data_IF_592423236117
#
_entry.id   IF_592423236117
#
_cell.length_a   1.000
_cell.length_b   1.000
_cell.length_c   1.000
_cell.angle_alpha   90.00
_cell.angle_beta   90.00
_cell.angle_gamma   90.00
#
_symmetry.space_group_name_H-M   'P 1'
#
loop_
_entity.id
_entity.type
_entity.pdbx_description
1 polymer ?
#
# COMPACT_ATOMS: atom_id res chain seq x y z
N UNK A 1 -1.38 21.40 24.87
CA UNK A 1 -1.73 20.79 23.59
C UNK A 1 -0.83 19.55 23.93
N UNK A 2 -1.61 18.38 24.60
CA UNK A 2 -1.14 16.94 24.91
C UNK A 2 -0.15 16.86 23.80
N UNK A 3 1.27 16.63 23.96
CA UNK A 3 2.25 16.09 23.42
C UNK A 3 1.93 14.17 23.68
N UNK A 4 1.23 13.90 22.59
CA UNK A 4 1.48 12.52 22.45
C UNK A 4 2.63 11.76 22.65
N UNK A 5 2.69 11.43 23.53
CA UNK A 5 3.88 10.15 24.18
C UNK A 5 4.50 9.06 23.12
N UNK A 6 4.84 8.72 22.50
CA UNK A 6 5.80 7.81 21.51
C UNK A 6 4.50 6.25 22.50
N UNK A 7 5.24 6.24 23.99
CA UNK A 7 4.47 5.03 24.51
C UNK A 7 2.96 5.22 24.58
N UNK A 8 2.26 6.19 24.27
CA UNK A 8 0.79 6.00 24.10
C UNK A 8 0.56 5.01 23.56
N UNK A 9 -0.46 4.01 23.73
CA UNK A 9 -0.70 2.52 22.65
C UNK A 9 -2.00 3.57 21.76
N UNK A 10 -2.16 2.62 21.20
CA UNK A 10 -2.94 2.88 20.16
C UNK A 10 -4.03 1.34 20.08
N UNK A 11 -5.40 1.35 20.56
CA UNK A 11 -6.61 0.73 20.65
C UNK A 11 -7.09 0.33 19.30
N UNK A 12 -6.70 -0.99 19.25
CA UNK A 12 -7.76 -1.75 17.77
C UNK A 12 -8.43 -3.31 18.35
N UNK A 13 -10.08 -3.06 18.05
CA UNK A 13 -11.01 -3.88 18.78
C UNK A 13 -10.50 -4.66 20.36
N UNK A 14 -9.87 -3.40 21.18
CA UNK A 14 -10.29 -3.54 22.25
C UNK A 14 -8.89 -4.03 22.93
N UNK A 15 -8.02 -4.30 22.22
CA UNK A 15 -6.37 -4.44 22.74
C UNK A 15 -5.81 -3.31 22.47
N UNK A 16 -4.50 -3.05 23.33
CA UNK A 16 -3.98 -1.97 23.25
C UNK A 16 -2.51 -2.09 22.82
N UNK A 17 -2.34 -1.53 21.86
CA UNK A 17 -0.86 -2.36 20.68
C UNK A 17 -0.14 -1.36 20.76
N UNK A 18 1.12 -1.22 20.73
CA UNK A 18 1.98 -0.86 21.34
C UNK A 18 3.02 0.18 19.89
N UNK A 19 3.34 0.92 19.41
CA UNK A 19 4.10 1.67 17.94
C UNK A 19 5.47 1.34 18.50
N UNK A 20 5.65 1.10 17.05
CA UNK A 20 7.37 0.84 16.60
C UNK A 20 7.89 2.18 16.15
N UNK A 21 9.05 2.17 15.34
CA UNK A 21 9.48 3.48 14.64
C UNK A 21 10.02 2.19 13.19
N UNK A 22 10.23 2.96 12.31
CA UNK A 22 10.53 3.00 10.62
C UNK A 22 11.89 2.37 10.14
N UNK A 23 12.18 1.89 9.25
CA UNK A 23 13.32 2.02 8.48
C UNK A 23 14.27 3.18 8.62
N UNK A 24 13.71 4.64 8.40
CA UNK A 24 14.19 5.08 8.56
C UNK A 24 14.41 5.86 9.39
N UNK A 25 13.76 6.10 10.36
CA UNK A 25 13.77 6.25 11.62
C UNK A 25 15.51 5.73 12.39
N UNK A 26 15.34 4.18 12.30
CA UNK A 26 16.47 3.60 12.40
C UNK A 26 17.90 4.00 12.01
N UNK A 27 17.80 4.25 10.29
CA UNK A 27 18.78 4.75 9.54
C UNK A 27 19.22 5.90 9.77
N UNK A 28 18.25 7.33 9.65
CA UNK A 28 18.94 8.55 10.67
C UNK A 28 19.70 8.12 11.81
N UNK A 29 18.81 7.22 13.05
CA UNK A 29 19.73 7.60 14.14
C UNK A 29 21.33 6.83 14.16
N UNK A 30 20.92 5.72 13.58
CA UNK A 30 22.53 5.19 12.76
C UNK A 30 23.66 5.85 12.17
N UNK A 31 22.94 6.85 11.31
CA UNK A 31 23.83 7.55 10.37
C UNK A 31 24.65 8.76 11.60
N UNK A 32 23.20 9.56 12.40
CA UNK A 32 23.45 10.61 13.44
C UNK A 32 24.91 10.18 14.33
N UNK A 33 24.54 9.03 15.05
CA UNK A 33 25.59 8.54 16.01
C UNK A 33 27.26 7.96 15.33
N UNK A 34 27.10 7.34 13.90
CA UNK A 34 28.59 6.94 13.30
C UNK A 34 29.07 8.56 13.49
N UNK A 35 28.29 9.46 12.72
CA UNK A 35 28.96 11.26 12.15
C UNK A 35 29.58 11.28 13.81
N UNK A 36 28.56 11.16 14.67
CA UNK A 36 29.28 12.05 16.56
C UNK A 36 30.21 11.29 17.02
N UNK A 37 30.17 10.13 16.32
CA UNK A 37 31.25 8.84 16.94
C UNK A 37 32.59 8.85 16.32
N UNK A 38 32.71 9.28 14.72
CA UNK A 38 34.01 9.54 13.85
C UNK A 38 34.12 11.25 14.50
N UNK A 39 33.46 12.23 14.68
CA UNK A 39 33.72 13.33 14.53
C UNK A 39 34.73 13.70 15.94
N UNK A 40 34.36 13.18 17.01
CA UNK A 40 34.26 12.95 18.40
C UNK A 40 35.33 11.94 18.94
N UNK A 41 35.47 11.02 17.96
CA UNK A 41 36.64 9.85 18.06
C UNK A 41 35.83 8.95 19.73
N UNK A 42 34.60 8.86 19.90
CA UNK A 42 34.44 8.21 21.27
C UNK A 42 33.29 7.68 20.98
N UNK A 43 32.89 5.82 21.68
CA UNK A 43 31.63 5.00 21.25
C UNK A 43 30.59 5.39 21.74
N UNK A 44 29.76 5.64 21.59
CA UNK A 44 28.34 6.64 21.94
C UNK A 44 27.12 4.79 21.96
N UNK A 45 26.82 4.50 22.63
CA UNK A 45 25.41 4.21 23.28
C UNK A 45 24.42 4.42 23.24
N UNK A 46 23.74 5.01 23.00
CA UNK A 46 22.82 5.32 23.08
C UNK A 46 22.52 7.25 22.69
N UNK A 47 21.51 7.36 21.16
CA UNK A 47 21.25 8.30 20.93
C UNK A 47 20.13 8.81 20.41
N UNK A 48 19.71 10.45 20.59
CA UNK A 48 18.41 11.16 20.33
C UNK A 48 18.66 11.51 18.66
N UNK A 49 16.95 11.20 18.73
CA UNK A 49 16.41 11.79 16.79
C UNK A 49 15.61 12.75 17.12
N UNK A 50 14.63 13.32 16.74
CA UNK A 50 13.45 13.36 16.68
C UNK A 50 12.77 12.96 15.18
N UNK A 51 11.52 12.48 15.14
CA UNK A 51 11.17 11.91 13.69
C UNK A 51 10.56 12.95 13.05
N UNK A 52 10.35 12.93 12.06
CA UNK A 52 9.16 14.04 10.51
C UNK A 52 7.96 14.33 11.61
N UNK A 53 7.43 13.54 12.47
CA UNK A 53 6.26 13.58 13.42
C UNK A 53 6.39 14.33 14.55
N UNK A 54 7.55 14.51 14.84
CA UNK A 54 8.44 15.65 16.22
C UNK A 54 7.90 14.46 17.25
N UNK A 55 7.85 13.66 17.25
CA UNK A 55 8.26 12.53 17.98
C UNK A 55 9.78 12.66 18.85
N UNK A 56 9.95 12.74 19.80
CA UNK A 56 11.96 12.12 20.02
C UNK A 56 11.73 11.08 20.21
N UNK A 57 12.73 9.67 19.68
CA UNK A 57 13.25 8.46 19.86
C UNK A 57 14.25 8.23 21.06
N UNK A 58 14.72 7.60 21.67
CA UNK A 58 15.75 7.63 22.24
C UNK A 58 16.38 5.97 21.82
N UNK A 59 17.12 5.93 21.22
CA UNK A 59 17.29 4.52 20.64
C UNK A 59 18.82 3.85 21.06
N UNK A 60 18.89 2.62 21.62
CA UNK A 60 20.10 2.19 21.90
C UNK A 60 20.90 1.74 20.51
N UNK A 61 22.53 1.77 20.61
CA UNK A 61 23.13 1.85 19.64
C UNK A 61 24.07 0.39 19.58
N UNK A 62 23.67 -0.17 18.83
CA UNK A 62 24.28 -1.37 18.72
C UNK A 62 25.46 -1.50 17.52
N UNK A 63 26.70 -2.28 17.95
CA UNK A 63 27.63 -2.52 17.31
C UNK A 63 28.74 -1.28 16.88
N UNK A 64 28.82 -0.54 17.69
CA UNK A 64 29.57 1.00 17.35
C UNK A 64 31.08 0.44 17.33
N UNK A 65 31.28 1.19 16.43
CA UNK A 65 32.96 0.98 15.76
C UNK A 65 33.41 1.97 15.66
N UNK A 66 34.66 2.40 15.55
CA UNK A 66 35.35 3.59 14.72
C UNK A 66 36.54 2.88 14.26
N UNK A 67 36.77 3.84 13.06
CA UNK A 67 37.94 3.14 12.46
C UNK A 67 38.68 4.42 11.20
N UNK A 68 39.51 5.18 12.32
CA UNK A 68 40.08 6.39 11.29
C UNK A 68 39.30 7.28 11.42
N UNK A 69 38.90 8.04 10.22
CA UNK A 69 38.17 9.07 9.83
C UNK A 69 36.51 8.24 8.98
N UNK A 70 36.55 6.93 9.74
CA UNK A 70 35.59 6.15 9.82
C UNK A 70 34.36 5.51 10.70
N UNK A 71 32.86 5.60 10.90
CA UNK A 71 32.69 5.46 12.14
C UNK A 71 31.32 4.16 11.35
N UNK A 72 31.07 3.11 12.12
CA UNK A 72 29.73 1.92 11.87
C UNK A 72 28.99 2.15 13.46
N UNK A 73 27.73 2.67 13.20
CA UNK A 73 26.54 1.85 14.15
C UNK A 73 25.29 1.44 13.26
N UNK A 74 24.97 0.81 14.31
CA UNK A 74 23.80 -0.10 13.82
C UNK A 74 22.29 0.05 15.17
N UNK A 75 21.19 -0.12 14.69
CA UNK A 75 19.75 0.71 15.34
C UNK A 75 19.20 -0.76 14.73
N UNK A 76 18.59 -1.24 15.92
CA UNK A 76 17.58 -2.36 15.76
C UNK A 76 16.26 -2.05 15.53
N UNK A 77 15.87 -2.61 14.42
CA UNK A 77 14.44 -1.93 13.92
C UNK A 77 13.38 -2.73 15.39
N UNK A 78 12.91 -1.88 15.99
CA UNK A 78 11.45 -2.49 16.60
C UNK A 78 10.31 -2.22 15.55
N UNK A 79 9.82 -2.84 15.30
CA UNK A 79 8.02 -2.81 14.76
C UNK A 79 7.13 -2.24 15.62
N UNK A 80 6.93 -2.10 16.74
CA UNK A 80 5.76 -2.48 17.91
C UNK A 80 5.55 -3.63 17.63
N UNK A 81 4.17 -3.26 17.91
CA UNK A 81 2.96 -4.77 17.80
C UNK A 81 2.11 -4.55 16.31
N UNK A 82 2.85 -4.79 15.25
CA UNK A 82 2.95 -3.98 13.78
C UNK A 82 3.53 -5.48 12.98
N UNK A 83 2.40 -6.60 12.13
CA UNK A 83 3.23 -7.74 11.71
C UNK A 83 4.17 -6.67 10.68
N UNK A 84 5.50 -6.81 10.37
CA UNK A 84 6.28 -6.14 9.96
C UNK A 84 7.16 -7.04 9.39
N UNK A 85 7.79 -7.59 8.42
CA UNK A 85 8.99 -8.56 8.29
C UNK A 85 10.53 -8.12 8.76
N UNK A 86 10.26 -6.82 8.46
CA UNK A 86 11.54 -5.78 9.13
C UNK A 86 11.80 -5.70 10.29
N UNK A 87 10.72 -6.16 11.39
CA UNK A 87 10.89 -5.71 12.85
C UNK A 87 12.16 -7.17 13.58
N UNK A 88 12.89 -6.53 14.04
CA UNK A 88 13.71 -7.20 14.81
C UNK A 88 15.05 -7.43 14.15
N UNK A 89 15.25 -6.50 13.03
CA UNK A 89 16.63 -6.52 12.04
C UNK A 89 17.16 -5.31 12.46
N UNK A 90 18.91 -5.42 12.16
CA UNK A 90 19.41 -4.25 12.33
C UNK A 90 19.61 -3.55 10.92
N UNK A 91 19.58 -1.97 11.27
CA UNK A 91 20.39 -1.32 10.34
C UNK A 91 21.48 -0.05 10.55
N UNK A 92 22.22 -0.45 9.74
CA UNK A 92 23.97 0.17 10.19
C UNK A 92 23.86 1.54 9.27
N UNK A 93 24.35 2.47 9.63
CA UNK A 93 25.25 3.29 8.33
C UNK A 93 26.65 3.01 9.22
N UNK A 94 27.34 3.39 8.09
CA UNK A 94 29.01 3.91 8.33
C UNK A 94 29.13 5.08 7.66
N UNK A 95 29.55 5.79 8.14
CA UNK A 95 29.68 7.61 8.29
C UNK A 95 31.89 7.62 7.96
N UNK A 96 31.52 8.31 6.81
CA UNK A 96 33.03 8.47 6.56
C UNK A 96 33.35 10.49 6.24
N UNK A 97 34.11 10.98 7.57
CA UNK A 97 33.86 12.35 7.07
C UNK A 97 35.20 12.27 6.02
N UNK A 98 34.90 13.21 5.32
CA UNK A 98 35.80 14.06 4.20
C UNK A 98 35.65 16.15 4.23
N UNK A 99 36.44 16.96 3.31
CA UNK A 99 36.33 18.09 3.30
C UNK A 99 35.71 18.59 2.22
N UNK A 100 34.63 17.88 1.40
CA UNK A 100 34.15 18.40 0.32
C UNK A 100 33.09 19.36 0.53
N UNK A 101 32.39 19.29 1.81
CA UNK A 101 31.62 19.75 2.12
C UNK A 101 30.06 19.66 2.00
N UNK A 102 29.74 18.27 1.47
CA UNK A 102 28.89 17.77 0.73
C UNK A 102 28.68 16.38 1.48
N UNK A 103 27.15 15.75 1.69
CA UNK A 103 26.87 14.76 2.37
C UNK A 103 26.12 13.81 1.31
N UNK A 104 27.38 12.88 0.88
CA UNK A 104 26.25 11.71 -0.14
C UNK A 104 26.19 10.95 0.77
N UNK A 105 24.80 9.97 -0.12
CA UNK A 105 24.26 9.14 1.31
C UNK A 105 24.20 7.89 -0.75
N UNK A 106 24.53 6.72 0.03
CA UNK A 106 24.67 5.64 -0.88
C UNK A 106 23.80 4.23 0.44
N UNK A 107 23.39 3.08 -0.59
CA UNK A 107 22.93 2.15 -0.05
C UNK A 107 23.65 1.04 -0.66
N UNK A 108 24.17 0.44 0.53
CA UNK A 108 25.52 -1.25 0.70
C UNK A 108 24.44 -2.30 0.69
N UNK A 109 24.87 -3.39 0.83
CA UNK A 109 24.31 -4.49 1.03
C UNK A 109 22.97 -4.96 1.81
N UNK A 110 22.37 -5.49 1.36
CA UNK A 110 20.65 -5.58 1.83
C UNK A 110 19.52 -4.19 1.43
N UNK A 111 20.17 -3.31 0.76
CA UNK A 111 19.38 -1.91 0.58
C UNK A 111 18.60 -2.48 -0.40
N UNK A 112 17.60 -2.76 -1.15
CA UNK A 112 17.17 -2.43 -2.26
C UNK A 112 17.62 -1.75 -3.34
N UNK A 113 17.57 -2.23 -4.81
CA UNK A 113 17.73 -1.44 -6.02
C UNK A 113 16.46 -1.10 -6.68
N UNK A 114 16.12 0.49 -7.26
CA UNK A 114 14.92 0.63 -8.13
C UNK A 114 15.20 0.25 -9.13
N UNK A 115 14.42 -0.62 -9.96
CA UNK A 115 14.28 -1.33 -11.21
C UNK A 115 13.37 -0.79 -11.71
N UNK A 116 12.50 -0.41 -11.27
CA UNK A 116 10.93 -0.19 -12.10
C UNK A 116 10.75 1.57 -11.54
N UNK A 117 9.99 2.21 -13.14
CA UNK A 117 9.69 3.49 -12.52
C UNK A 117 8.01 3.44 -11.92
N UNK A 118 8.20 4.69 -10.94
CA UNK A 118 6.62 4.28 -10.16
C UNK A 118 7.00 4.74 -8.50
N UNK A 119 7.65 4.21 -8.26
CA UNK A 119 8.31 4.31 -6.53
C UNK A 119 8.46 5.67 -5.84
N UNK A 120 8.58 6.37 -7.01
CA UNK A 120 9.00 8.24 -6.26
C UNK A 120 10.65 8.35 -6.34
N UNK A 121 11.34 7.49 -7.12
CA UNK A 121 12.94 7.13 -6.77
C UNK A 121 13.40 7.33 -8.05
N UNK A 122 15.01 7.63 -8.97
CA UNK A 122 15.51 6.79 -9.85
C UNK A 122 15.51 5.75 -9.90
N UNK A 123 15.36 5.16 -10.88
CA UNK A 123 16.08 3.89 -11.80
C UNK A 123 17.56 3.23 -11.23
N UNK A 124 17.82 2.91 -10.53
CA UNK A 124 19.43 2.29 -10.75
C UNK A 124 19.44 2.50 -9.07
N UNK A 125 19.00 3.58 -8.67
CA UNK A 125 19.21 3.75 -7.35
C UNK A 125 18.81 3.31 -5.95
N UNK A 126 19.59 3.18 -5.12
CA UNK A 126 19.05 2.53 -4.07
C UNK A 126 17.68 2.84 -3.31
N UNK A 127 16.97 2.32 -2.57
CA UNK A 127 15.54 1.96 -2.10
C UNK A 127 15.61 2.89 -0.94
N UNK A 128 16.29 4.39 -0.80
CA UNK A 128 15.86 4.86 0.48
C UNK A 128 15.01 6.15 -0.03
N UNK A 129 13.75 6.22 0.31
CA UNK A 129 12.85 7.23 0.29
C UNK A 129 13.22 8.64 0.86
N UNK A 130 12.38 10.10 -0.51
CA UNK A 130 12.83 11.21 0.03
C UNK A 130 12.65 11.75 1.56
N UNK A 131 12.32 10.82 2.52
CA UNK A 131 11.43 11.77 3.75
C UNK A 131 13.05 11.11 4.74
N UNK A 132 13.40 9.85 4.32
CA UNK A 132 14.93 9.25 4.85
C UNK A 132 15.76 9.82 4.87
N UNK A 133 16.10 9.98 3.43
CA UNK A 133 17.00 10.97 2.85
C UNK A 133 17.47 11.98 3.27
N UNK A 134 16.10 13.16 3.54
CA UNK A 134 16.70 13.72 4.17
C UNK A 134 16.66 14.14 5.70
N UNK A 135 15.86 13.19 6.43
CA UNK A 135 15.75 12.99 7.55
C UNK A 135 17.91 12.73 8.26
N UNK A 136 18.28 11.46 7.66
CA UNK A 136 19.31 11.13 7.57
C UNK A 136 20.67 12.49 6.97
N UNK A 137 20.63 13.21 5.77
CA UNK A 137 21.13 14.08 5.84
C UNK A 137 21.66 15.43 7.01
N UNK A 138 19.98 15.59 7.61
CA UNK A 138 19.98 16.60 8.24
C UNK A 138 20.40 16.21 9.31
N UNK A 139 20.48 15.28 10.02
CA UNK A 139 20.94 14.49 11.52
C UNK A 139 22.26 14.20 11.45
N UNK A 140 23.17 13.93 9.87
CA UNK A 140 24.76 13.77 10.06
C UNK A 140 25.23 15.60 9.81
N UNK A 141 24.83 16.64 8.86
CA UNK A 141 24.43 17.45 8.89
C UNK A 141 24.89 18.21 10.52
N UNK A 142 23.75 18.05 11.04
CA UNK A 142 23.88 18.58 12.68
C UNK A 142 24.69 17.85 13.82
N UNK A 143 25.75 16.79 13.17
CA UNK A 143 26.64 16.33 14.20
C UNK A 143 27.73 17.07 13.29
N UNK A 144 28.01 16.98 12.24
CA UNK A 144 29.60 17.51 11.68
C UNK A 144 29.58 18.47 11.39
N UNK A 145 28.58 19.88 11.26
CA UNK A 145 28.35 20.97 10.81
C UNK A 145 28.24 21.46 9.84
N UNK A 146 28.58 22.34 9.52
CA UNK A 146 28.16 23.06 7.99
C UNK A 146 28.99 23.06 7.22
N UNK A 147 30.34 22.94 7.53
CA UNK A 147 31.61 23.15 6.63
C UNK A 147 32.34 21.45 5.91
N UNK A 148 32.22 20.62 7.11
CA UNK A 148 32.11 19.33 6.76
C UNK A 148 31.55 18.47 5.79
N UNK A 149 32.46 17.87 5.00
CA UNK A 149 31.47 16.76 4.24
C UNK A 149 31.43 15.25 4.78
N UNK A 150 30.42 13.97 4.29
CA UNK A 150 30.70 12.97 4.70
C UNK A 150 30.03 12.12 3.70
N UNK A 151 30.69 10.74 3.59
CA UNK A 151 30.38 9.79 2.87
C UNK A 151 29.36 8.40 3.64
N UNK A 152 28.30 8.71 3.49
CA UNK A 152 26.83 8.03 4.44
C UNK A 152 26.46 6.80 3.29
N UNK A 153 27.02 5.69 3.72
CA UNK A 153 26.27 4.40 3.35
C UNK A 153 25.27 3.93 4.42
N UNK A 154 23.79 3.37 4.08
CA UNK A 154 23.39 2.96 4.59
C UNK A 154 23.07 0.93 4.50
N UNK A 155 23.23 0.26 4.95
CA UNK A 155 23.55 -1.39 4.81
C UNK A 155 22.70 -2.12 6.18
N UNK A 156 21.96 -3.31 5.54
CA UNK A 156 21.21 -3.95 6.76
C UNK A 156 21.74 -5.61 6.15
N UNK A 157 22.96 -6.42 6.61
CA UNK A 157 22.87 -7.97 6.03
C UNK A 157 21.57 -8.67 6.13
N UNK A 158 20.39 -8.49 7.09
CA UNK A 158 19.81 -9.60 6.64
C UNK A 158 18.41 -9.24 5.81
N UNK A 159 18.65 -8.32 4.83
CA UNK A 159 17.96 -7.28 4.21
C UNK A 159 17.65 -8.03 2.69
N UNK A 160 18.13 -8.50 2.60
CA UNK A 160 17.79 -9.43 1.06
C UNK A 160 17.12 -10.71 1.26
N UNK A 161 16.77 -11.39 2.96
CA UNK A 161 16.15 -12.17 3.22
C UNK A 161 14.99 -11.60 3.58
N UNK A 162 14.71 -10.58 4.53
CA UNK A 162 13.79 -9.64 4.27
C UNK A 162 12.85 -9.55 3.67
N UNK A 163 13.88 -8.84 2.64
CA UNK A 163 12.88 -8.31 1.78
C UNK A 163 12.13 -9.61 0.78
N UNK A 164 12.24 -10.87 0.63
CA UNK A 164 11.68 -11.57 0.13
C UNK A 164 10.37 -12.04 0.61
N UNK A 165 9.76 -11.11 2.18
CA UNK A 165 8.77 -10.99 2.35
C UNK A 165 8.03 -9.86 2.59
N UNK A 166 8.42 -9.46 1.79
CA UNK A 166 8.06 -7.89 1.46
C UNK A 166 7.01 -7.82 0.15
N UNK A 167 6.51 -6.38 -0.22
CA UNK A 167 5.62 -6.11 -1.37
C UNK A 167 7.14 -5.52 -2.30
N UNK A 168 8.13 -5.48 -1.86
CA UNK A 168 9.13 -4.46 -2.85
C UNK A 168 9.71 -5.29 -3.98
N UNK A 169 9.54 -6.74 -4.08
CA UNK A 169 10.09 -6.85 -5.92
C UNK A 169 8.90 -6.49 -6.66
N UNK A 170 7.49 -6.51 -6.33
CA UNK A 170 6.37 -6.06 -6.76
C UNK A 170 6.46 -4.90 -7.13
N UNK A 171 7.21 -3.78 -6.27
CA UNK A 171 6.95 -2.39 -6.64
C UNK A 171 8.29 -2.53 -7.32
N UNK A 172 9.18 -3.47 -8.01
CA UNK A 172 10.36 -3.03 -8.43
C UNK A 172 11.64 -2.61 -7.92
N UNK A 173 11.63 -3.19 -6.71
CA UNK A 173 12.70 -3.37 -5.61
C UNK A 173 13.44 -4.53 -5.65
N UNK A 174 14.59 -4.86 -6.27
CA UNK A 174 15.22 -5.89 -6.28
C UNK A 174 16.40 -5.55 -5.18
N UNK A 175 16.69 -7.26 -4.70
CA UNK A 175 18.43 -7.49 -3.93
C UNK A 175 18.19 -6.50 -2.79
N UNK A 176 17.11 -6.55 -1.94
CA UNK A 176 16.98 -5.77 -0.84
C UNK A 176 15.38 -4.92 -0.28
N UNK A 177 15.71 -4.57 1.59
CA UNK A 177 14.63 -3.87 1.93
C UNK A 177 14.70 -2.41 1.24
N UNK A 178 13.59 -1.38 1.82
CA UNK A 178 13.44 -0.02 1.43
C UNK A 178 13.37 0.60 2.65
N UNK A 179 14.68 1.79 2.77
CA UNK A 179 14.37 2.85 3.78
C UNK A 179 13.42 3.24 3.84
N UNK A 180 12.58 3.40 4.72
CA UNK A 180 11.15 4.34 4.19
C UNK A 180 10.88 4.76 5.76
N UNK A 181 9.56 5.45 5.70
CA UNK A 181 8.99 5.94 6.95
C UNK A 181 8.56 7.82 6.84
N UNK A 182 6.94 8.19 6.69
CA UNK A 182 7.38 9.50 6.83
C UNK A 182 7.28 10.40 7.86
N UNK A 183 6.23 9.89 9.03
CA UNK A 183 6.15 10.16 9.88
C UNK A 183 7.54 9.66 10.91
N UNK A 184 7.73 8.64 10.22
CA UNK A 184 9.40 8.04 11.32
C UNK A 184 8.91 7.00 12.68
N UNK A 185 7.40 7.15 12.71
CA UNK A 185 6.89 5.66 13.35
C UNK A 185 5.84 4.91 13.00
N UNK A 186 6.05 3.65 13.29
CA UNK A 186 5.04 2.20 13.01
C UNK A 186 4.13 2.39 13.91
N UNK A 187 2.62 2.68 13.40
CA UNK A 187 1.62 2.57 13.93
C UNK A 187 0.56 1.36 13.73
N UNK A 188 0.44 0.51 14.16
CA UNK A 188 0.37 -1.22 13.99
C UNK A 188 -1.11 -1.20 13.65
N UNK A 189 -1.59 -1.91 12.30
CA UNK A 189 -3.25 -2.18 12.09
C UNK A 189 -3.15 -0.32 11.43
N UNK A 190 -2.58 0.00 10.86
CA UNK A 190 -3.28 1.23 10.42
C UNK A 190 -3.32 1.45 8.90
N UNK A 191 -4.78 1.61 8.66
CA UNK A 191 -5.51 1.23 7.38
C UNK A 191 -4.83 2.33 6.45
N UNK A 192 -4.28 3.57 7.12
CA UNK A 192 -3.71 4.78 5.81
C UNK A 192 -2.67 4.35 5.24
N UNK A 193 -1.63 3.27 6.61
CA UNK A 193 -0.67 2.81 5.54
C UNK A 193 -0.55 1.28 5.08
N UNK A 194 -1.88 0.91 4.82
CA UNK A 194 -2.52 -0.23 3.67
C UNK A 194 -2.69 0.61 2.76
N UNK A 195 -3.73 1.07 2.96
CA UNK A 195 -4.48 2.02 1.49
C UNK A 195 -3.35 2.78 0.93
N UNK A 196 -2.26 3.54 1.01
CA UNK A 196 -0.72 3.86 0.59
C UNK A 196 -0.11 2.98 -0.36
N UNK A 197 0.07 1.60 0.42
CA UNK A 197 0.49 0.71 -0.04
C UNK A 197 0.01 -0.17 -1.43
N UNK A 198 -1.04 0.05 -1.35
CA UNK A 198 -2.22 -0.13 -2.88
C UNK A 198 -2.07 0.88 -3.76
N UNK A 199 -2.17 2.39 -3.05
CA UNK A 199 -2.03 3.50 -4.07
C UNK A 199 -0.21 3.38 -4.54
N UNK A 200 0.30 2.82 -4.06
CA UNK A 200 1.80 2.90 -4.55
C UNK A 200 2.22 1.98 -5.91
N UNK A 201 0.83 0.84 -5.99
CA UNK A 201 1.13 -0.29 -7.10
C UNK A 201 0.34 0.47 -8.72
N UNK A 202 -0.65 1.57 -8.11
CA UNK A 202 -1.56 2.42 -9.06
C UNK A 202 -0.28 3.26 -9.32
N UNK A 203 0.37 4.24 -9.14
CA UNK A 203 1.76 4.77 -8.97
C UNK A 203 2.54 4.31 -9.89
N UNK A 204 2.84 3.41 -10.07
CA UNK A 204 3.68 2.42 -10.59
C UNK A 204 3.59 1.67 -12.32
N UNK A 205 2.26 1.28 -12.15
CA UNK A 205 1.15 0.89 -13.35
C UNK A 205 1.21 2.28 -14.14
N UNK A 206 0.87 3.47 -13.63
CA UNK A 206 0.82 4.77 -15.00
C UNK A 206 2.12 5.10 -14.64
N UNK A 207 3.07 5.24 -13.86
CA UNK A 207 4.77 5.29 -14.80
C UNK A 207 5.27 4.59 -15.71
N UNK A 208 4.69 3.26 -15.88
CA UNK A 208 4.74 2.24 -16.50
C UNK A 208 4.15 2.82 -17.86
N UNK A 209 3.77 3.74 -17.81
CA UNK A 209 2.66 4.27 -19.14
C UNK A 209 1.15 4.00 -19.28
N UNK A 210 0.50 3.01 -18.33
CA UNK A 210 -0.39 2.63 -18.38
C UNK A 210 -1.98 3.57 -18.39
N UNK A 211 -2.95 3.73 -18.88
CA UNK A 211 -3.74 4.54 -18.79
C UNK A 211 -4.96 4.11 -18.49
N UNK A 212 -5.38 2.82 -18.48
CA UNK A 212 -5.97 2.23 -18.10
C UNK A 212 -5.81 0.93 -16.78
N UNK A 213 -6.99 0.64 -15.80
CA UNK A 213 -6.51 0.23 -14.91
C UNK A 213 -7.85 -0.98 -14.37
N UNK A 214 -7.34 -2.05 -14.52
CA UNK A 214 -8.57 -3.07 -13.33
C UNK A 214 -8.25 -3.38 -11.92
N UNK A 215 -9.55 -2.84 -11.41
CA UNK A 215 -9.12 -3.11 -9.87
C UNK A 215 -10.11 -4.02 -9.72
N UNK A 216 -9.83 -4.93 -8.92
CA UNK A 216 -9.64 -6.63 -8.49
C UNK A 216 -9.87 -6.60 -6.21
N UNK A 217 -10.47 -7.10 -5.68
CA UNK A 217 -10.97 -6.98 -4.43
C UNK A 217 -9.84 -8.48 -3.76
N UNK A 218 -8.99 -8.94 -4.50
CA UNK A 218 -7.76 -9.74 -4.30
C UNK A 218 -7.51 -10.61 -4.95
N UNK A 219 -6.74 -12.11 -4.91
CA UNK A 219 -6.36 -12.94 -5.98
C UNK A 219 -7.33 -13.67 -7.20
N UNK A 220 -8.65 -13.89 -6.21
CA UNK A 220 -9.81 -14.44 -7.00
C UNK A 220 -9.68 -13.26 -8.54
N UNK A 221 -9.97 -12.37 -8.08
CA UNK A 221 -10.17 -11.40 -9.39
C UNK A 221 -9.21 -11.57 -10.48
N UNK A 222 -7.67 -11.66 -9.90
CA UNK A 222 -6.54 -11.36 -10.67
C UNK A 222 -6.74 -12.89 -11.58
N UNK A 223 -7.20 -13.82 -10.88
CA UNK A 223 -7.38 -15.19 -11.80
C UNK A 223 -7.92 -14.97 -12.80
N UNK A 224 -9.29 -14.75 -12.42
CA UNK A 224 -10.81 -14.08 -13.45
C UNK A 224 -10.53 -13.70 -14.59
N UNK A 225 -9.62 -11.99 -14.67
CA UNK A 225 -8.95 -11.46 -15.31
C UNK A 225 -8.17 -11.91 -16.40
N UNK A 226 -6.91 -12.96 -15.88
CA UNK A 226 -6.21 -13.56 -16.59
C UNK A 226 -6.31 -15.04 -17.57
N UNK A 227 -8.16 -15.34 -16.90
CA UNK A 227 -8.09 -16.65 -17.50
C UNK A 227 -9.26 -16.69 -18.14
N UNK A 228 -10.45 -15.57 -18.09
CA UNK A 228 -11.50 -15.03 -18.46
C UNK A 228 -11.59 -14.01 -19.54
N UNK A 229 -10.61 -12.98 -19.03
CA UNK A 229 -10.59 -11.91 -20.15
C UNK A 229 -9.22 -12.05 -20.87
N UNK A 230 -8.83 -12.92 -20.95
CA UNK A 230 -7.55 -12.94 -21.83
C UNK A 230 -6.52 -11.62 -21.37
N UNK A 231 -6.58 -10.51 -20.60
CA UNK A 231 -5.65 -9.08 -20.88
C UNK A 231 -4.61 -9.68 -19.77
N UNK A 232 -3.74 -8.85 -19.74
CA UNK A 232 -2.29 -8.66 -19.01
C UNK A 232 -2.16 -8.58 -17.73
N UNK A 233 -2.32 -9.10 -17.01
CA UNK A 233 -2.09 -8.63 -15.42
C UNK A 233 -1.56 -7.92 -15.11
N UNK A 234 -0.72 -7.09 -15.78
CA UNK A 234 0.35 -6.20 -15.65
C UNK A 234 -1.02 -4.91 -15.73
N UNK A 235 -2.26 -4.75 -15.86
CA UNK A 235 -3.40 -4.18 -15.82
C UNK A 235 -4.10 -4.02 -14.46
N UNK A 236 -3.74 -5.13 -13.94
CA UNK A 236 -4.54 -5.73 -12.71
C UNK A 236 -3.71 -4.90 -11.52
N UNK A 237 -4.18 -4.34 -10.38
CA UNK A 237 -3.95 -3.60 -8.95
C UNK A 237 -5.15 -4.55 -8.16
N UNK A 238 -5.11 -4.76 -6.87
CA UNK A 238 -5.32 -5.25 -5.89
C UNK A 238 -5.88 -3.97 -4.78
N UNK A 239 -7.45 -3.71 -4.48
CA UNK A 239 -7.81 -2.79 -4.29
C UNK A 239 -8.40 -2.73 -2.73
N UNK A 240 -8.49 -4.44 -2.51
CA UNK A 240 -8.27 -5.14 -1.05
C UNK A 240 -10.08 -4.38 -0.72
N UNK A 241 -10.60 -4.02 0.33
CA UNK A 241 -11.77 -3.70 0.79
C UNK A 241 -12.24 -2.01 0.13
N UNK A 242 -10.72 -1.28 0.21
CA UNK A 242 -11.07 0.44 0.11
C UNK A 242 -11.22 0.95 -1.23
N UNK A 243 -12.94 0.53 -2.14
CA UNK A 243 -12.72 0.76 -3.09
C UNK A 243 -12.80 2.01 -3.45
N UNK A 244 -13.57 3.06 -2.89
CA UNK A 244 -13.69 4.15 -2.89
C UNK A 244 -12.16 4.98 -3.27
N UNK A 245 -11.23 4.95 -2.25
CA UNK A 245 -9.95 5.18 -2.05
C UNK A 245 -9.22 4.89 -2.81
N UNK A 246 -8.98 3.82 -3.49
CA UNK A 246 -9.06 3.26 -4.74
C UNK A 246 -9.24 3.74 -6.36
N UNK A 247 -10.35 4.32 -6.37
CA UNK A 247 -10.87 5.48 -6.97
C UNK A 247 -10.40 6.45 -7.07
N UNK A 248 -10.39 6.65 -6.36
CA UNK A 248 -10.17 8.60 -6.08
C UNK A 248 -8.35 8.52 -6.87
N UNK A 249 -7.63 7.58 -6.04
CA UNK A 249 -6.49 7.53 -6.50
C UNK A 249 -5.88 7.36 -7.85
N UNK A 250 -7.60 6.38 -8.42
CA UNK A 250 -7.01 6.53 -9.92
C UNK A 250 -7.04 7.33 -10.72
N UNK A 251 -8.08 7.89 -10.17
CA UNK A 251 -8.98 9.74 -10.62
C UNK A 251 -7.53 10.68 -10.56
N UNK A 252 -6.92 10.79 -9.34
CA UNK A 252 -5.76 11.96 -9.00
C UNK A 252 -4.56 11.20 -9.63
N UNK A 253 -4.12 10.56 -10.63
CA UNK A 253 -3.12 9.72 -11.31
C UNK A 253 -3.25 10.02 -13.05
N UNK A 254 -4.88 10.07 -12.99
CA UNK A 254 -5.04 10.54 -14.50
C UNK A 254 -5.31 9.01 -15.03
N UNK A 255 -6.11 7.97 -14.94
CA UNK A 255 -6.27 6.75 -15.29
C UNK A 255 -7.69 7.00 -16.26
N UNK A 256 -7.72 7.38 -17.47
CA UNK A 256 -8.71 7.51 -18.48
C UNK A 256 -10.32 6.41 -18.51
N UNK A 257 -9.73 4.80 -17.50
CA UNK A 257 -10.67 4.15 -17.45
C UNK A 257 -10.13 3.05 -16.37
N UNK A 258 -11.15 2.89 -15.18
CA UNK A 258 -11.16 2.01 -14.57
C UNK A 258 -12.16 0.56 -14.53
N UNK A 259 -11.75 -0.40 -14.42
CA UNK A 259 -12.91 -1.51 -14.35
C UNK A 259 -12.74 -2.02 -13.13
N UNK A 260 -13.77 -2.48 -12.98
CA UNK A 260 -13.98 -2.91 -11.23
C UNK A 260 -14.22 -4.45 -11.71
N UNK A 261 -13.62 -5.38 -11.11
CA UNK A 261 -13.80 -6.78 -11.56
C UNK A 261 -13.83 -7.62 -10.26
N UNK A 262 -14.79 -8.22 -10.09
CA UNK A 262 -15.02 -9.18 -8.81
C UNK A 262 -16.79 -9.77 -8.51
N UNK A 263 -16.33 -10.51 -7.49
CA UNK A 263 -17.79 -11.00 -6.88
C UNK A 263 -18.58 -10.29 -6.43
N UNK A 264 -19.87 -10.83 -6.75
CA UNK A 264 -21.14 -10.21 -6.43
C UNK A 264 -21.52 -9.55 -5.19
N UNK A 265 -21.04 -10.72 -3.66
CA UNK A 265 -20.89 -10.80 -2.33
C UNK A 265 -19.60 -9.58 -2.28
N UNK A 266 -19.09 -9.04 -2.99
CA UNK A 266 -18.18 -7.67 -2.39
C UNK A 266 -18.40 -6.57 -3.44
N UNK A 267 -19.03 -6.64 -5.00
CA UNK A 267 -18.86 -5.37 -5.59
C UNK A 267 -20.53 -4.96 -5.38
N UNK A 268 -21.70 -5.80 -5.25
CA UNK A 268 -23.02 -5.32 -4.87
C UNK A 268 -23.03 -3.89 -4.18
N UNK A 269 -22.15 -4.39 -2.74
CA UNK A 269 -22.28 -3.43 -1.78
C UNK A 269 -21.80 -2.16 -2.69
N UNK A 270 -20.96 -1.77 -3.32
CA UNK A 270 -20.96 -0.58 -4.98
C UNK A 270 -22.09 0.06 -5.27
N UNK A 271 -23.14 -0.68 -5.59
CA UNK A 271 -24.36 -0.36 -6.22
C UNK A 271 -25.24 -0.06 -5.53
N UNK A 272 -25.21 -0.57 -3.74
CA UNK A 272 -26.09 0.22 -2.95
C UNK A 272 -25.27 1.47 -2.69
N UNK A 273 -24.03 2.13 -2.88
CA UNK A 273 -23.58 3.54 -2.49
C UNK A 273 -22.31 2.76 -0.99
N UNK A 274 -21.74 1.54 -0.98
CA UNK A 274 -20.76 1.58 0.10
C UNK A 274 -19.53 1.67 -0.60
N UNK A 275 -18.64 1.80 -0.53
CA UNK A 275 -17.32 1.90 -1.23
C UNK A 275 -16.25 1.36 -0.19
N UNK A 276 -16.34 0.62 1.24
CA UNK A 276 -16.20 -0.39 1.78
C UNK A 276 -16.34 -1.06 1.57
N UNK A 277 -15.75 -2.33 1.11
CA UNK A 277 -16.63 -4.07 0.78
C UNK A 277 -16.25 -5.08 2.16
N UNK A 278 -15.62 -4.50 2.80
CA UNK A 278 -15.64 -5.46 4.46
C UNK A 278 -17.41 -5.60 5.45
N UNK A 279 -17.69 -6.68 5.24
CA UNK A 279 -18.24 -6.81 5.98
C UNK A 279 -19.05 -6.21 7.47
N UNK A 280 -17.98 -6.19 8.13
CA UNK A 280 -18.20 -5.68 9.45
C UNK A 280 -18.42 -4.01 9.31
N UNK A 281 -18.00 -3.41 8.24
CA UNK A 281 -18.49 -2.05 8.32
C UNK A 281 -19.76 -2.12 7.33
N UNK A 282 -20.17 -2.36 6.64
CA UNK A 282 -21.48 -2.22 5.82
C UNK A 282 -21.92 -3.47 5.41
N UNK A 283 -23.13 -4.37 6.08
CA UNK A 283 -23.57 -5.72 5.28
C UNK A 283 -24.67 -4.86 4.65
N UNK A 284 -25.29 -4.86 3.30
CA UNK A 284 -26.38 -4.78 2.61
C UNK A 284 -26.37 -5.35 1.56
N UNK A 285 -25.87 -6.94 1.37
CA UNK A 285 -25.96 -7.36 -0.04
C UNK A 285 -27.06 -8.03 0.19
N UNK A 286 -28.21 -8.63 0.81
CA UNK A 286 -29.45 -8.82 0.14
C UNK A 286 -30.39 -8.20 0.41
N UNK A 287 -30.54 -7.32 0.85
CA UNK A 287 -31.03 -6.02 0.96
C UNK A 287 -31.04 -5.48 -0.10
N UNK A 288 -30.10 -5.36 -0.98
CA UNK A 288 -29.84 -4.58 -2.55
C UNK A 288 -30.22 -5.64 -2.96
N UNK A 289 -29.82 -6.95 -3.34
CA UNK A 289 -30.33 -7.92 -4.48
C UNK A 289 -32.08 -8.04 -4.32
N UNK A 290 -32.27 -7.92 -3.11
CA UNK A 290 -34.06 -7.71 -3.02
C UNK A 290 -34.25 -6.60 -3.61
N UNK A 291 -34.04 -5.37 -3.27
CA UNK A 291 -34.40 -4.16 -3.55
C UNK A 291 -34.35 -4.03 -5.42
N UNK A 292 -33.24 -4.75 -6.21
CA UNK A 292 -33.15 -4.68 -7.61
C UNK A 292 -33.80 -5.51 -8.46
N UNK A 293 -33.96 -6.67 -7.42
CA UNK A 293 -34.87 -7.94 -7.81
C UNK A 293 -36.30 -7.11 -8.03
N UNK A 294 -37.09 -6.67 -7.05
CA UNK A 294 -38.03 -6.19 -7.03
C UNK A 294 -38.73 -5.13 -7.92
N UNK A 295 -37.23 -3.91 -8.32
CA UNK A 295 -37.34 -3.42 -9.29
C UNK A 295 -37.29 -3.73 -10.69
N UNK A 296 -36.83 -5.03 -10.76
CA UNK A 296 -37.23 -5.52 -12.08
C UNK A 296 -38.14 -6.64 -12.27
N UNK A 297 -39.73 -6.53 -11.56
CA UNK A 297 -40.49 -7.42 -11.38
C UNK A 297 -39.79 -8.65 -11.12
N UNK A 298 -39.39 -9.35 -10.06
CA UNK A 298 -39.32 -10.39 -9.46
C UNK A 298 -40.41 -10.57 -8.65
N UNK A 299 -40.99 -12.14 -8.85
CA UNK A 299 -42.17 -12.62 -7.82
C UNK A 299 -41.84 -12.27 -6.22
N UNK A 300 -43.20 -11.94 -5.01
CA UNK A 300 -42.19 -12.12 -3.74
C UNK A 300 -42.12 -13.27 -3.62
N UNK A 301 -42.33 -14.87 -4.21
CA UNK A 301 -41.15 -16.09 -3.53
C UNK A 301 -39.82 -15.65 -3.76
N UNK A 302 -39.67 -15.55 -4.52
CA UNK A 302 -38.07 -15.57 -5.02
C UNK A 302 -37.12 -14.45 -4.08
N UNK A 303 -38.04 -13.05 -3.73
CA UNK A 303 -37.85 -11.67 -2.83
C UNK A 303 -37.28 -12.41 -1.56
N UNK A 304 -38.46 -13.11 -1.39
CA UNK A 304 -38.52 -13.85 0.08
C UNK A 304 -37.17 -15.04 0.03
N UNK A 305 -37.05 -16.08 -0.85
CA UNK A 305 -36.04 -16.67 -0.60
C UNK A 305 -34.29 -15.61 -0.72
N UNK A 306 -33.85 -15.25 -1.70
CA UNK A 306 -33.30 -14.36 -1.71
C UNK A 306 -32.89 -13.20 -0.67
N UNK A 307 -34.07 -12.85 0.26
CA UNK A 307 -33.51 -11.96 1.51
C UNK A 307 -33.30 -12.90 2.57
N UNK A 308 -33.37 -14.55 2.30
CA UNK A 308 -33.47 -15.06 3.48
C UNK A 308 -31.86 -15.74 3.61
N UNK A 309 -31.18 -15.64 2.20
CA UNK A 309 -29.55 -16.18 2.23
C UNK A 309 -28.78 -15.72 3.05
N UNK A 310 -28.13 -16.39 3.70
CA UNK A 310 -26.56 -16.25 4.16
C UNK A 310 -25.46 -15.27 3.27
N UNK A 311 -25.58 -15.95 1.95
CA UNK A 311 -24.51 -16.05 0.85
C UNK A 311 -25.23 -15.42 -0.76
N UNK A 312 -24.45 -14.38 -1.12
CA UNK A 312 -24.74 -14.32 -2.53
C UNK A 312 -24.98 -15.49 -3.41
N UNK A 313 -24.01 -16.39 -2.92
CA UNK A 313 -24.12 -17.83 -3.93
C UNK A 313 -25.11 -18.60 -3.92
N UNK A 314 -25.60 -18.55 -2.32
CA UNK A 314 -26.95 -18.92 -2.68
C UNK A 314 -28.37 -18.35 -2.66
N UNK A 315 -27.63 -17.01 -2.77
CA UNK A 315 -29.35 -16.37 -3.87
C UNK A 315 -28.76 -16.30 -5.17
N UNK A 316 -27.41 -17.14 -5.72
CA UNK A 316 -27.97 -17.06 -7.00
C UNK A 316 -28.35 -18.38 -7.75
N UNK A 317 -28.17 -19.18 -7.18
CA UNK A 317 -29.00 -20.83 -7.08
C UNK A 317 -30.51 -20.17 -7.91
N UNK A 318 -31.26 -19.79 -6.21
CA UNK A 318 -32.56 -19.15 -6.59
C UNK A 318 -32.92 -18.07 -7.62
N UNK A 319 -32.02 -17.09 -8.18
CA UNK A 319 -31.81 -16.13 -8.77
C UNK A 319 -32.30 -16.63 -10.40
N UNK A 320 -31.44 -17.58 -10.61
CA UNK A 320 -30.93 -18.58 -12.09
C UNK A 320 -32.42 -19.52 -12.19
N UNK A 321 -32.52 -20.41 -11.09
CA UNK A 321 -33.82 -20.96 -11.44
C UNK A 321 -34.99 -20.37 -11.49
N UNK A 322 -35.20 -19.24 -11.15
CA UNK A 322 -36.61 -18.28 -11.73
C UNK A 322 -36.14 -17.47 -12.11
N UNK A 323 -35.10 -17.57 -13.13
CA UNK A 323 -34.59 -16.51 -14.77
C UNK A 323 -34.62 -14.94 -14.47
N UNK A 324 -33.74 -14.70 -13.49
CA UNK A 324 -33.51 -13.42 -13.41
C UNK A 324 -32.08 -13.21 -13.35
N UNK A 325 -31.36 -14.05 -14.21
CA UNK A 325 -29.53 -14.00 -14.27
C UNK A 325 -29.73 -12.18 -14.54
N UNK A 326 -30.25 -11.72 -15.37
CA UNK A 326 -30.06 -10.67 -16.24
C UNK A 326 -29.99 -9.43 -14.75
N UNK A 327 -30.17 -9.48 -13.54
CA UNK A 327 -29.74 -8.88 -12.52
C UNK A 327 -28.49 -8.60 -12.44
N UNK A 328 -27.21 -9.44 -13.17
CA UNK A 328 -25.98 -9.01 -12.79
C UNK A 328 -25.63 -7.74 -13.68
N UNK A 329 -26.39 -8.02 -14.79
CA UNK A 329 -25.86 -7.02 -15.63
C UNK A 329 -26.32 -5.45 -15.51
N UNK A 330 -27.86 -5.85 -14.55
CA UNK A 330 -28.36 -4.21 -13.82
C UNK A 330 -27.16 -4.12 -12.88
N UNK A 331 -26.78 -5.05 -11.68
CA UNK A 331 -26.15 -4.81 -11.05
C UNK A 331 -24.73 -3.97 -10.82
N UNK A 332 -24.52 -4.08 -12.26
CA UNK A 332 -22.97 -4.07 -13.41
C UNK A 332 -23.40 -2.28 -13.58
N UNK A 333 -24.41 -2.47 -14.55
CA UNK A 333 -24.86 -0.96 -14.54
C UNK A 333 -24.60 0.26 -13.36
N UNK A 334 -25.61 -0.53 -12.31
CA UNK A 334 -25.78 0.25 -10.89
C UNK A 334 -24.45 0.77 -10.37
N UNK A 335 -23.84 0.04 -10.21
CA UNK A 335 -22.53 0.19 -10.05
C UNK A 335 -21.62 0.90 -10.46
N UNK A 336 -21.29 1.09 -11.85
CA UNK A 336 -20.54 2.23 -12.48
C UNK A 336 -21.50 3.83 -12.21
N UNK A 337 -22.86 3.60 -12.21
CA UNK A 337 -23.80 5.32 -12.02
C UNK A 337 -23.35 5.58 -10.30
N UNK A 338 -22.97 4.21 -9.22
CA UNK A 338 -22.55 4.96 -8.00
C UNK A 338 -20.84 5.40 -8.29
N UNK A 339 -20.29 4.83 -9.42
CA UNK A 339 -19.19 5.58 -9.05
C UNK A 339 -18.97 6.41 -9.68
N UNK A 340 -19.92 7.32 -10.72
CA UNK A 340 -20.31 8.22 -11.39
C UNK A 340 -20.78 9.34 -10.41
N UNK A 341 -21.40 8.83 -9.64
CA UNK A 341 -22.04 9.85 -8.41
C UNK A 341 -21.45 10.37 -7.64
N UNK A 342 -20.24 9.53 -6.94
CA UNK A 342 -19.25 9.89 -6.28
C UNK A 342 -18.25 10.41 -6.89
N UNK A 343 -17.73 10.17 -7.97
CA UNK A 343 -17.15 11.69 -9.09
C UNK A 343 -17.78 12.77 -9.82
N UNK A 344 -18.87 13.29 -9.27
CA UNK A 344 -19.99 13.99 -9.45
C UNK A 344 -18.44 15.37 -9.52
N UNK A 345 -17.88 15.87 -8.81
CA UNK A 345 -17.15 16.85 -9.04
C UNK A 345 -15.92 16.82 -9.63
N UNK A 346 -15.58 15.50 -10.01
CA UNK A 346 -14.14 15.37 -10.92
C UNK A 346 -14.62 15.99 -12.43
N UNK A 347 -13.58 17.06 -12.91
CA UNK A 347 -13.64 17.72 -13.82
C UNK A 347 -13.80 16.73 -15.22
N UNK A 348 -13.10 15.88 -14.94
CA UNK A 348 -12.75 14.65 -16.46
C UNK A 348 -12.90 12.96 -15.50
N UNK A 349 -13.84 12.85 -15.12
CA UNK A 349 -13.89 11.75 -14.79
C UNK A 349 -14.19 10.41 -15.42
N UNK A 350 -13.23 9.44 -14.98
CA UNK A 350 -12.77 8.25 -15.61
C UNK A 350 -13.95 7.53 -16.37
N UNK A 351 -13.90 6.64 -17.61
CA UNK A 351 -14.72 5.81 -18.02
C UNK A 351 -14.89 4.38 -16.78
N UNK A 352 -15.84 4.02 -16.46
CA UNK A 352 -16.39 3.06 -15.45
C UNK A 352 -17.09 2.38 -15.78
N UNK A 353 -16.04 0.86 -16.06
CA UNK A 353 -16.78 -0.52 -16.39
C UNK A 353 -16.46 -1.47 -15.04
N UNK A 354 -17.64 -2.11 -14.98
CA UNK A 354 -17.85 -3.41 -13.89
C UNK A 354 -18.35 -4.55 -14.37
N UNK A 355 -17.88 -5.67 -14.09
CA UNK A 355 -17.74 -7.10 -14.47
C UNK A 355 -17.42 -7.98 -13.09
N UNK A 356 -18.99 -8.85 -13.14
CA UNK A 356 -19.64 -9.66 -11.96
C UNK A 356 -19.28 -11.02 -12.37
N UNK A 357 -18.35 -12.00 -11.10
CA UNK A 357 -17.92 -13.23 -11.65
C UNK A 357 -18.92 -14.04 -10.26
N UNK A 358 -18.54 -15.62 -10.88
CA UNK A 358 -18.91 -16.43 -9.83
C UNK A 358 -17.58 -17.11 -8.83
N UNK A 359 -17.40 -18.10 -7.63
CA UNK A 359 -16.66 -18.33 -7.47
C UNK A 359 -15.83 -19.49 -8.37
N UNK A 360 -16.87 -20.34 -9.22
CA UNK A 360 -16.15 -21.06 -10.71
C UNK A 360 -15.76 -20.46 -11.68
N UNK A 361 -15.56 -19.06 -11.56
CA UNK A 361 -14.49 -18.29 -12.80
C UNK A 361 -16.07 -17.96 -13.72
N UNK A 362 -16.99 -17.70 -13.65
CA UNK A 362 -17.48 -17.58 -14.62
C UNK A 362 -18.14 -16.31 -14.76
N UNK A 363 -18.58 -15.42 -16.12
CA UNK A 363 -19.17 -14.02 -16.13
C UNK A 363 -20.51 -14.32 -16.11
N UNK A 364 -20.84 -13.30 -14.76
CA UNK A 364 -22.50 -13.65 -14.44
C UNK A 364 -22.96 -12.38 -14.83
N UNK A 365 -22.16 -11.04 -15.11
CA UNK A 365 -23.08 -10.29 -15.85
C UNK A 365 -21.65 -8.78 -15.88
N UNK A 366 -21.95 -7.60 -16.59
CA UNK A 366 -21.34 -6.67 -16.83
C UNK A 366 -21.87 -5.35 -17.44
N UNK A 367 -21.19 -4.08 -17.32
CA UNK A 367 -22.34 -2.98 -17.55
C UNK A 367 -22.24 -2.86 -19.01
N UNK A 368 -21.46 -3.69 -19.97
CA UNK A 368 -21.28 -3.67 -21.27
C UNK A 368 -20.67 -4.54 -21.73
N UNK A 369 -20.67 -5.24 -23.04
CA UNK A 369 -20.16 -6.27 -23.27
C UNK A 369 -18.21 -6.43 -22.56
N UNK A 370 -18.07 -7.61 -22.43
CA UNK A 370 -17.01 -7.94 -22.10
C UNK A 370 -15.63 -8.17 -22.73
N UNK A 371 -15.84 -8.29 -24.40
CA UNK A 371 -15.02 -8.59 -25.12
C UNK A 371 -14.79 -7.02 -25.53
N UNK A 372 -15.70 -5.92 -25.42
CA UNK A 372 -15.16 -5.16 -25.65
C UNK A 372 -14.31 -4.18 -24.62
N UNK A 373 -14.66 -4.25 -22.97
CA UNK A 373 -14.23 -4.05 -22.43
C UNK A 373 -12.72 -4.53 -22.39
N UNK A 374 -12.23 -5.95 -22.79
CA UNK A 374 -11.43 -6.61 -22.95
C UNK A 374 -10.32 -5.91 -23.83
N UNK A 375 -10.93 -5.86 -25.22
CA UNK A 375 -9.94 -4.68 -26.29
C UNK A 375 -9.75 -3.12 -26.16
N UNK A 376 -10.34 -3.12 -25.26
CA UNK A 376 -9.81 -1.76 -25.13
C UNK A 376 -8.65 -1.31 -23.65
N UNK A 377 -8.82 -2.55 -23.16
CA UNK A 377 -7.49 -2.81 -21.90
C UNK A 377 -6.30 -3.34 -22.30
N UNK A 378 -6.34 -3.73 -23.53
CA UNK A 378 -5.32 -4.12 -24.93
C UNK A 378 -4.72 -3.02 -25.43
N UNK A 379 -5.70 -1.97 -26.03
CA UNK A 379 -5.02 -1.00 -26.76
C UNK A 379 -4.42 0.63 -25.82
#
# INVERSE_FOLDING_TARGET
MSELSFDTPVWHHGKALRKGYTTGSCATAAAKVAALMVLRQHLIHQVSIVTPSGVTLCLNVESPHIEGQQAIAAIRKDGGDDVDATHGMLIFARVTLNDSGEITLTGGEGIGTVTRKGVGLPLGSAAINRTPRHTIESAVREAIGPARGANVEIFAPEGEARAQKTYNSRLGILGGISIIGTTGIVTPMSEESWKRSLSLELEIKRASGLTRVILVPGNHGERFVREQMGVDTQAVVTMSNFVGYMIEEAVRLGFCQIVLVGHPGKLIKIAAGIFHTHSHIADARMETLVAHLALLGAPLELLTLVGDCDTTEAAMEHIEAYGFGHIYNHLARRICLRVMQMLRFTKTPPVCDAILFSFDNHILGSNRPVDEIAKELQC
#
